data_IF_037821073740
#
_entry.id   IF_037821073740
#
_cell.length_a   1.000
_cell.length_b   1.000
_cell.length_c   1.000
_cell.angle_alpha   90.00
_cell.angle_beta   90.00
_cell.angle_gamma   90.00
#
_symmetry.space_group_name_H-M   'P 1'
#
loop_
_entity.id
_entity.type
_entity.pdbx_description
1 polymer ?
#
# COMPACT_ATOMS: atom_id res chain seq x y z
N UNK A 1 17.02 -8.01 -1.85
CA UNK A 1 15.72 -7.30 -1.61
C UNK A 1 16.34 -5.76 -0.34
N UNK A 2 17.18 -5.22 -0.53
CA UNK A 2 17.87 -4.34 0.02
C UNK A 2 16.92 -2.57 0.57
N UNK A 3 15.83 -2.78 -0.78
CA UNK A 3 14.95 -1.19 -0.68
C UNK A 3 13.90 -1.49 1.09
N UNK A 4 13.21 -2.51 1.04
CA UNK A 4 12.45 -3.03 2.18
C UNK A 4 13.20 -2.77 3.40
N UNK A 5 14.21 -3.36 3.57
CA UNK A 5 14.44 -3.11 4.83
C UNK A 5 15.20 -1.87 5.47
N UNK A 6 15.52 -0.73 4.18
CA UNK A 6 15.85 0.33 4.85
C UNK A 6 14.49 1.34 4.66
N UNK A 7 13.80 1.34 3.81
CA UNK A 7 12.02 1.31 4.48
C UNK A 7 11.77 1.67 5.81
N UNK A 8 12.16 -0.24 6.41
CA UNK A 8 11.04 -0.29 7.32
C UNK A 8 12.48 0.16 8.49
N UNK A 9 13.23 0.25 8.42
CA UNK A 9 14.49 0.98 9.48
C UNK A 9 13.37 2.37 9.91
N UNK A 10 13.77 3.22 8.38
CA UNK A 10 13.18 4.48 8.14
C UNK A 10 11.85 4.70 8.93
N UNK A 11 11.63 3.97 8.87
CA UNK A 11 9.66 4.09 9.45
C UNK A 11 9.47 3.60 10.80
N UNK A 12 10.49 3.36 11.32
CA UNK A 12 10.59 2.79 12.71
C UNK A 12 11.58 3.56 13.37
N UNK A 13 12.36 4.79 12.73
CA UNK A 13 12.70 5.71 13.17
C UNK A 13 12.29 7.00 13.05
N UNK A 14 11.31 7.30 12.09
CA UNK A 14 10.27 8.33 12.14
C UNK A 14 9.72 8.99 13.22
N UNK A 15 9.77 9.83 13.69
CA UNK A 15 8.99 10.48 14.83
C UNK A 15 7.44 10.92 14.35
N UNK A 16 7.06 10.65 13.14
CA UNK A 16 6.07 11.05 12.18
C UNK A 16 5.71 10.49 11.38
N UNK A 17 4.16 9.44 11.37
CA UNK A 17 3.73 8.98 10.17
C UNK A 17 3.37 9.76 8.66
N UNK A 18 4.13 9.90 7.91
CA UNK A 18 4.02 10.68 7.15
C UNK A 18 3.20 9.46 5.63
N UNK A 19 2.36 10.49 5.32
CA UNK A 19 1.45 9.89 3.76
C UNK A 19 2.43 9.67 2.90
N UNK A 20 3.36 10.37 2.50
CA UNK A 20 4.14 10.34 1.52
C UNK A 20 5.21 8.86 1.55
N UNK A 21 5.66 8.68 2.45
CA UNK A 21 6.06 7.12 2.69
C UNK A 21 5.62 5.99 2.68
N UNK A 22 4.24 6.07 3.47
CA UNK A 22 3.24 5.20 3.32
C UNK A 22 2.63 4.75 1.70
N UNK A 23 2.64 6.20 0.84
CA UNK A 23 2.63 5.77 -0.37
C UNK A 23 3.64 5.12 -1.39
N UNK A 24 4.55 5.41 -1.00
CA UNK A 24 5.75 4.58 -1.17
C UNK A 24 6.30 3.70 -1.39
N UNK A 25 5.87 2.97 -0.26
CA UNK A 25 5.61 1.59 0.52
C UNK A 25 4.57 0.90 0.06
N UNK A 26 3.36 1.31 -0.34
CA UNK A 26 2.51 0.83 -1.04
C UNK A 26 3.07 0.51 -2.66
N UNK A 27 3.23 1.33 -3.08
CA UNK A 27 3.92 1.39 -4.15
C UNK A 27 5.34 0.21 -4.56
N UNK A 28 6.13 0.42 -3.97
CA UNK A 28 6.78 -0.88 -3.37
C UNK A 28 6.43 -2.39 -3.47
N UNK A 29 5.73 -2.43 -2.46
CA UNK A 29 4.38 -3.96 -2.17
C UNK A 29 3.94 -4.25 -3.44
N UNK A 30 3.30 -2.80 -4.27
CA UNK A 30 2.78 -3.59 -5.11
C UNK A 30 3.89 -3.93 -6.64
N UNK A 31 4.83 -3.43 -6.65
CA UNK A 31 6.49 -4.08 -7.65
C UNK A 31 6.51 -5.08 -7.24
N UNK A 32 6.64 -5.54 -5.78
CA UNK A 32 6.86 -6.89 -5.04
C UNK A 32 5.52 -7.58 -5.24
N UNK A 33 4.20 -7.42 -6.10
CA UNK A 33 2.98 -8.37 -6.49
C UNK A 33 2.59 -8.68 -5.07
N UNK A 34 2.57 -7.67 -3.78
CA UNK A 34 1.88 -7.96 -2.51
C UNK A 34 0.81 -6.97 -2.59
N UNK A 35 -0.30 -7.07 -3.29
CA UNK A 35 -1.26 -6.25 -3.50
C UNK A 35 -2.09 -5.97 -2.57
N UNK A 36 -2.37 -6.30 -1.14
CA UNK A 36 -3.02 -6.80 -0.60
C UNK A 36 -2.28 -5.66 1.00
N UNK A 37 -0.55 -5.99 0.85
CA UNK A 37 -0.08 -5.19 1.55
C UNK A 37 0.48 -3.38 1.45
N UNK A 38 0.20 -3.49 -0.19
CA UNK A 38 -0.02 -1.98 -1.30
C UNK A 38 -1.03 -1.52 -0.73
N UNK A 39 -2.59 -2.36 -0.64
CA UNK A 39 -3.87 -1.63 -0.90
C UNK A 39 -3.72 -1.11 1.18
N UNK A 40 -2.77 -1.41 1.61
CA UNK A 40 -2.85 -1.94 3.62
C UNK A 40 -1.99 -0.29 3.65
N UNK A 41 -1.06 -0.07 3.06
CA UNK A 41 -0.25 0.78 3.15
C UNK A 41 -0.44 2.46 2.60
N UNK A 42 -0.96 2.31 1.63
CA UNK A 42 -1.95 2.92 0.95
C UNK A 42 -3.39 3.97 1.52
N UNK A 43 -3.64 2.60 2.29
CA UNK A 43 -4.85 3.02 3.24
C UNK A 43 -4.38 4.10 4.15
N UNK A 44 -3.27 3.74 5.34
CA UNK A 44 -2.73 4.37 6.02
C UNK A 44 -2.02 5.73 5.38
N UNK A 45 -1.38 5.80 4.41
CA UNK A 45 -1.68 7.23 3.84
C UNK A 45 -2.14 8.21 3.56
N UNK A 46 -3.96 7.40 2.95
CA UNK A 46 -4.76 8.51 2.83
C UNK A 46 -5.34 8.47 4.60
N UNK A 47 -5.59 7.74 5.31
CA UNK A 47 -5.56 8.05 6.90
C UNK A 47 -5.11 9.37 7.07
N UNK A 48 -3.43 9.71 6.96
CA UNK A 48 -2.77 10.85 6.72
C UNK A 48 -3.36 11.95 6.43
N UNK A 49 -2.84 11.68 5.35
CA UNK A 49 -3.61 12.79 4.19
C UNK A 49 -4.93 12.19 3.52
N UNK A 50 -6.37 12.75 3.47
CA UNK A 50 -7.35 12.28 3.12
C UNK A 50 -7.63 13.29 1.63
N UNK A 51 -7.16 14.61 1.70
CA UNK A 51 -6.77 15.91 0.52
C UNK A 51 -5.91 14.78 -0.87
N UNK A 52 -5.33 13.93 -0.24
CA UNK A 52 -4.50 13.46 -1.74
C UNK A 52 -5.66 11.88 -2.68
N UNK A 53 -6.00 12.43 -3.54
CA UNK A 53 -6.66 12.28 -4.71
C UNK A 53 -6.20 11.16 -5.17
N UNK A 54 -4.76 11.43 -5.56
CA UNK A 54 -4.46 10.08 -6.25
C UNK A 54 -3.99 8.95 -5.73
N UNK A 55 -3.95 9.08 -4.41
CA UNK A 55 -4.11 7.71 -3.62
C UNK A 55 -5.06 7.25 -3.34
N UNK A 56 -6.60 7.50 -3.39
CA UNK A 56 -7.55 7.23 -3.46
C UNK A 56 -8.15 6.13 -4.66
N UNK A 57 -7.47 6.91 -5.63
CA UNK A 57 -7.69 6.64 -7.08
C UNK A 57 -7.30 5.33 -7.45
N UNK A 58 -5.34 5.43 -7.19
CA UNK A 58 -4.97 3.94 -6.61
C UNK A 58 -5.61 3.01 -5.84
N UNK A 59 -5.79 3.31 -5.07
CA UNK A 59 -6.37 2.24 -4.00
C UNK A 59 -7.38 1.39 -4.33
N UNK A 60 -8.48 2.17 -5.03
CA UNK A 60 -9.98 1.81 -5.70
C UNK A 60 -9.70 1.37 -7.13
N UNK A 61 -8.31 1.68 -7.57
CA UNK A 61 -8.09 0.68 -9.23
C UNK A 61 -7.28 -0.58 -8.46
N UNK A 62 -6.32 -0.82 -7.89
CA UNK A 62 -6.08 -2.13 -7.01
C UNK A 62 -7.37 -2.73 -6.85
N UNK A 63 -7.85 -2.33 -5.68
CA UNK A 63 -9.32 -2.86 -5.34
C UNK A 63 -9.76 -3.90 -6.27
N UNK A 64 -10.46 -2.84 -7.41
CA UNK A 64 -10.99 -3.40 -8.48
C UNK A 64 -11.04 -4.68 -9.21
N UNK A 65 -9.10 -4.23 -10.08
CA UNK A 65 -8.06 -5.51 -10.13
C UNK A 65 -8.19 -6.69 -9.18
N UNK A 66 -7.93 -6.48 -7.42
CA UNK A 66 -8.26 -7.66 -6.85
C UNK A 66 -9.04 -8.76 -6.63
N UNK A 67 -10.33 -8.01 -6.99
CA UNK A 67 -12.01 -8.35 -7.27
C UNK A 67 -12.36 -9.29 -8.47
N UNK A 68 -11.18 -9.02 -9.36
CA UNK A 68 -11.12 -9.45 -10.43
C UNK A 68 -10.69 -10.64 -10.37
N UNK A 69 -9.00 -10.86 -9.81
CA UNK A 69 -8.22 -11.36 -10.02
C UNK A 69 -8.21 -12.93 -8.85
N UNK A 70 -9.49 -12.88 -7.91
CA UNK A 70 -10.06 -13.74 -7.23
C UNK A 70 -11.24 -14.49 -7.15
N UNK A 71 -10.94 -15.67 -8.25
CA UNK A 71 -11.90 -16.25 -8.00
C UNK A 71 -12.14 -17.45 -7.41
N UNK A 72 -11.01 -17.19 -5.87
CA UNK A 72 -10.61 -18.31 -4.82
C UNK A 72 -11.03 -17.65 -3.87
N UNK A 73 -12.57 -17.52 -3.43
CA UNK A 73 -13.35 -18.08 -2.54
C UNK A 73 -13.36 -19.50 -2.79
N UNK A 74 -13.01 -20.49 -3.28
CA UNK A 74 -13.34 -22.22 -3.36
C UNK A 74 -12.34 -22.45 -2.49
N UNK A 75 -13.10 -23.22 -1.45
CA UNK A 75 -12.69 -24.32 -0.71
C UNK A 75 -14.08 -24.65 0.38
N UNK A 76 -13.87 -25.74 0.51
CA UNK A 76 -14.32 -27.21 -0.32
C UNK A 76 -15.98 -27.59 -0.15
#
# INVERSE_FOLDING_TARGET
>A
DQALENLKRAIQNLPREDAVVFEHLGDVYLKLNRVSQALESWQKAKTLDPSNKDLAAKIDGQKTRVSKTNPTGAKP
#
